data_IF_128898232339
#
_entry.id   IF_128898232339
#
_cell.length_a   1.000
_cell.length_b   1.000
_cell.length_c   1.000
_cell.angle_alpha   90.00
_cell.angle_beta   90.00
_cell.angle_gamma   90.00
#
_symmetry.space_group_name_H-M   'P 1'
#
loop_
_entity.id
_entity.type
_entity.pdbx_description
1 polymer ?
#
# COMPACT_ATOMS: atom_id res chain seq x y z
N UNK A 1 10.50 0.72 3.53
CA UNK A 1 9.88 1.56 4.80
C UNK A 1 9.58 3.39 4.25
N UNK A 2 10.69 3.37 4.55
CA UNK A 2 10.62 5.22 4.21
C UNK A 2 10.47 5.53 3.19
N UNK A 3 10.94 4.93 2.04
CA UNK A 3 10.23 5.53 0.63
C UNK A 3 8.60 5.79 0.20
N UNK A 4 8.04 4.60 1.22
CA UNK A 4 6.74 4.49 1.38
C UNK A 4 6.26 5.67 2.17
N UNK A 5 6.95 5.88 3.08
CA UNK A 5 6.32 7.17 4.09
C UNK A 5 6.42 8.39 3.40
N UNK A 6 7.38 8.47 2.77
CA UNK A 6 8.35 9.98 2.47
C UNK A 6 6.99 10.65 0.84
N UNK A 7 6.67 9.80 0.40
CA UNK A 7 6.05 10.23 -0.97
C UNK A 7 4.40 9.77 -0.83
N UNK A 8 3.57 9.69 0.11
CA UNK A 8 2.15 9.90 0.61
C UNK A 8 1.49 11.28 0.07
N UNK A 9 0.49 11.21 -0.40
CA UNK A 9 -0.85 12.37 -1.35
C UNK A 9 -1.43 11.85 -0.24
N UNK A 10 -1.84 10.70 0.58
CA UNK A 10 -3.28 10.64 1.46
C UNK A 10 -2.48 9.95 2.29
N UNK A 11 -3.08 9.68 3.63
CA UNK A 11 -2.60 9.54 5.17
C UNK A 11 -4.39 9.85 5.66
N UNK A 12 -4.72 8.66 6.11
CA UNK A 12 -5.56 8.60 7.35
C UNK A 12 -5.44 7.75 8.59
N UNK A 13 -5.69 8.05 9.63
CA UNK A 13 -5.62 7.20 11.21
C UNK A 13 -6.91 7.54 11.87
N UNK A 14 -6.95 6.30 11.86
CA UNK A 14 -8.27 5.77 12.98
C UNK A 14 -7.95 6.08 14.56
N UNK A 15 -8.83 6.35 15.80
CA UNK A 15 -8.28 6.63 16.86
C UNK A 15 -9.58 5.94 17.23
N UNK A 16 -9.38 5.38 18.67
CA UNK A 16 -10.35 5.24 19.66
C UNK A 16 -10.01 5.59 21.10
N UNK A 17 -10.90 6.43 21.49
CA UNK A 17 -10.24 6.98 23.13
C UNK A 17 -8.98 7.95 22.50
N UNK A 18 -8.66 8.72 21.70
CA UNK A 18 -7.84 9.22 21.62
C UNK A 18 -6.16 8.63 21.28
N UNK A 19 -6.39 7.28 20.98
CA UNK A 19 -5.50 6.14 20.62
C UNK A 19 -5.61 5.63 19.70
N UNK A 20 -4.02 5.62 18.16
CA UNK A 20 -4.15 5.68 17.14
C UNK A 20 -4.29 3.85 16.85
N UNK A 21 -5.33 3.29 16.25
CA UNK A 21 -5.70 2.14 16.10
C UNK A 21 -5.86 1.60 14.76
N UNK A 22 -5.80 2.11 13.70
CA UNK A 22 -5.68 1.79 12.29
C UNK A 22 -4.94 3.32 11.58
N UNK A 23 -4.52 2.94 10.65
CA UNK A 23 -3.74 3.83 9.21
C UNK A 23 -3.75 3.29 7.85
N UNK A 24 -4.34 3.95 6.89
CA UNK A 24 -3.94 3.97 5.67
C UNK A 24 -3.31 4.66 4.79
N UNK A 25 -2.50 4.50 4.06
CA UNK A 25 -1.93 5.63 3.39
C UNK A 25 -2.03 5.24 1.67
N UNK A 26 -1.56 6.26 0.79
CA UNK A 26 -2.20 6.37 -0.18
C UNK A 26 -1.15 7.03 -1.26
N UNK A 27 -1.30 7.02 -2.55
CA UNK A 27 -0.30 8.02 -3.38
C UNK A 27 -0.80 8.09 -4.56
N UNK A 28 -0.90 9.29 -5.13
CA UNK A 28 -1.25 9.48 -6.39
C UNK A 28 0.13 9.18 -7.31
N UNK A 29 0.25 8.23 -8.43
CA UNK A 29 1.49 8.55 -8.66
C UNK A 29 2.16 9.70 -9.61
N UNK A 30 1.30 9.77 -10.27
CA UNK A 30 2.15 11.43 -11.08
C UNK A 30 2.28 12.78 -10.16
N UNK A 31 1.49 12.56 -9.23
CA UNK A 31 1.61 13.93 -8.65
C UNK A 31 1.93 14.20 -7.36
N UNK A 32 2.95 13.33 -6.94
CA UNK A 32 3.65 13.06 -5.72
C UNK A 32 5.06 14.12 -5.04
N UNK A 33 5.42 14.61 -4.67
CA UNK A 33 6.21 15.81 -4.27
C UNK A 33 6.59 15.09 -3.01
N UNK A 34 8.02 14.79 -2.75
CA UNK A 34 8.90 14.86 -1.69
C UNK A 34 9.09 16.13 -1.14
N UNK A 35 9.02 16.48 0.51
CA UNK A 35 9.72 17.44 0.74
C UNK A 35 10.99 17.21 1.31
N UNK A 36 11.99 18.48 0.75
CA UNK A 36 13.35 17.96 1.46
C UNK A 36 13.76 17.61 2.24
N UNK A 37 13.24 18.12 3.29
CA UNK A 37 13.14 17.69 4.85
C UNK A 37 13.03 16.22 5.27
N UNK A 38 11.90 15.92 4.06
CA UNK A 38 11.86 14.02 4.41
C UNK A 38 12.78 13.56 3.96
N UNK A 39 13.69 14.41 2.49
CA UNK A 39 13.99 12.91 1.80
C UNK A 39 15.50 13.48 2.75
N UNK A 40 16.46 14.52 3.33
CA UNK A 40 17.37 14.32 4.62
C UNK A 40 17.05 13.41 5.52
N UNK A 41 15.62 13.08 6.15
CA UNK A 41 15.71 12.29 7.12
C UNK A 41 15.44 11.11 6.75
N UNK A 42 15.20 10.19 5.59
CA UNK A 42 15.03 9.12 4.66
C UNK A 42 16.92 9.10 4.28
N UNK A 43 17.41 9.66 3.45
CA UNK A 43 18.83 9.36 3.88
C UNK A 43 19.78 9.34 4.74
N UNK A 44 19.12 9.90 5.98
CA UNK A 44 19.82 9.53 7.43
C UNK A 44 19.28 8.29 7.73
N UNK A 45 18.22 7.62 8.16
CA UNK A 45 17.27 6.81 8.44
C UNK A 45 17.76 5.79 7.38
N UNK A 46 18.33 5.65 6.05
CA UNK A 46 18.77 4.36 5.11
C UNK A 46 20.28 4.59 5.17
N UNK A 47 21.20 5.09 5.65
CA UNK A 47 22.48 5.10 6.38
C UNK A 47 22.81 4.64 7.68
N UNK A 48 21.63 4.85 8.20
CA UNK A 48 21.71 4.04 9.81
C UNK A 48 21.51 2.53 9.86
N UNK A 49 20.67 2.57 8.79
CA UNK A 49 20.14 0.85 8.79
C UNK A 49 21.39 0.37 8.19
N UNK A 50 21.97 0.80 7.33
CA UNK A 50 22.94 0.11 6.68
C UNK A 50 24.42 -0.24 7.46
N UNK A 51 24.42 0.99 8.60
CA UNK A 51 25.42 1.17 9.22
C UNK A 51 25.65 -0.58 10.46
N UNK A 52 24.19 -1.33 11.06
CA UNK A 52 24.14 -2.43 11.46
C UNK A 52 23.91 -3.50 10.75
N UNK A 53 24.32 -4.38 11.12
CA UNK A 53 24.32 -5.75 11.14
C UNK A 53 23.21 -6.49 10.21
N UNK A 54 22.28 -6.02 11.69
CA UNK A 54 20.74 -6.21 11.07
C UNK A 54 19.68 -5.54 10.38
N UNK A 55 20.51 -3.99 10.12
CA UNK A 55 19.94 -4.02 8.84
C UNK A 55 20.28 -4.11 8.06
N UNK A 56 21.27 -4.30 7.45
CA UNK A 56 21.90 -5.01 6.45
C UNK A 56 21.37 -6.29 5.96
N UNK A 57 20.59 -7.02 6.81
CA UNK A 57 19.73 -8.33 6.56
C UNK A 57 18.14 -7.44 6.27
N UNK A 58 17.55 -6.79 6.75
CA UNK A 58 16.47 -6.58 6.69
C UNK A 58 16.38 -5.74 5.30
N UNK A 59 17.46 -5.07 4.64
CA UNK A 59 17.15 -4.20 3.65
C UNK A 59 17.32 -5.52 2.50
N UNK A 60 18.16 -6.20 2.40
CA UNK A 60 17.85 -7.40 1.67
C UNK A 60 16.22 -8.36 1.56
N UNK A 61 15.93 -8.17 2.91
CA UNK A 61 14.81 -8.74 2.89
C UNK A 61 13.61 -7.58 1.90
N UNK A 62 14.03 -6.48 2.12
CA UNK A 62 12.85 -5.16 1.45
C UNK A 62 13.40 -5.25 -0.02
N UNK A 63 15.04 -5.23 -0.32
CA UNK A 63 15.45 -5.36 -1.86
C UNK A 63 14.37 -6.71 -2.56
N UNK A 64 14.36 -7.38 -1.78
CA UNK A 64 13.89 -8.80 -2.62
C UNK A 64 12.51 -8.48 -2.53
N UNK A 65 11.72 -7.93 -1.85
CA UNK A 65 10.00 -7.78 -1.48
C UNK A 65 9.92 -6.50 -2.56
N UNK A 66 10.73 -5.56 -3.01
CA UNK A 66 10.45 -5.14 -3.76
C UNK A 66 10.92 -5.09 -5.37
N UNK A 67 11.64 -6.00 -5.60
CA UNK A 67 12.02 -6.63 -6.71
C UNK A 67 11.15 -7.83 -7.11
N UNK A 68 10.43 -8.09 -6.16
CA UNK A 68 8.98 -9.15 -6.54
C UNK A 68 7.94 -8.07 -7.10
N UNK A 69 7.63 -7.43 -6.71
CA UNK A 69 6.43 -6.37 -6.42
C UNK A 69 6.52 -5.65 -7.92
N UNK A 70 7.66 -5.13 -7.97
CA UNK A 70 7.67 -3.91 -9.81
C UNK A 70 7.86 -5.73 -10.64
N UNK A 71 8.23 -6.34 -10.34
CA UNK A 71 7.86 -7.84 -11.33
C UNK A 71 6.30 -7.64 -11.65
N UNK A 72 5.34 -7.90 -10.51
CA UNK A 72 4.30 -8.08 -10.38
C UNK A 72 3.39 -6.68 -10.82
N UNK A 73 3.90 -5.64 -10.85
CA UNK A 73 3.65 -4.87 -11.50
C UNK A 73 3.69 -4.75 -13.12
N UNK A 74 5.18 -5.06 -13.29
CA UNK A 74 5.26 -5.07 -14.76
C UNK A 74 4.50 -5.90 -15.80
N UNK A 75 4.29 -7.37 -15.61
CA UNK A 75 3.35 -8.29 -15.58
C UNK A 75 1.88 -7.96 -15.44
N UNK A 76 1.28 -7.24 -14.99
CA UNK A 76 0.10 -6.53 -15.00
C UNK A 76 -0.54 -5.22 -16.04
N UNK A 77 0.09 -5.42 -17.36
CA UNK A 77 -0.36 -4.38 -18.89
C UNK A 77 -1.60 -3.82 -18.28
N UNK A 78 -1.34 -2.86 -17.25
CA UNK A 78 -2.31 -1.66 -16.95
C UNK A 78 -1.42 -0.37 -15.83
N UNK A 79 -1.75 0.56 -16.97
CA UNK A 79 -1.27 1.78 -15.90
C UNK A 79 -1.92 2.28 -15.24
N UNK A 80 -1.98 1.95 -13.72
CA UNK A 80 -2.12 2.68 -12.59
C UNK A 80 -1.72 4.14 -12.57
N UNK A 81 -2.85 4.85 -11.43
CA UNK A 81 -2.51 6.14 -11.27
C UNK A 81 -2.70 6.32 -10.07
N UNK A 82 -2.90 5.35 -9.08
CA UNK A 82 -2.75 5.00 -7.74
C UNK A 82 -2.19 3.86 -6.85
N UNK A 83 -1.95 3.96 -5.87
CA UNK A 83 -1.37 2.84 -4.94
C UNK A 83 -1.81 3.19 -3.37
N UNK A 84 -2.24 2.46 -2.90
CA UNK A 84 -2.29 1.66 -1.53
C UNK A 84 -1.07 1.72 -0.85
N UNK A 85 -0.10 2.21 -0.58
CA UNK A 85 1.21 1.98 0.29
C UNK A 85 1.36 1.08 1.49
N UNK A 86 0.23 1.83 2.32
CA UNK A 86 0.36 1.08 3.82
C UNK A 86 -0.96 0.98 4.00
N UNK A 87 -0.92 -0.17 5.10
CA UNK A 87 -2.79 -0.07 5.49
C UNK A 87 -2.55 -1.93 6.64
N UNK A 88 -2.91 -0.81 8.02
CA UNK A 88 -2.79 -1.56 9.29
C UNK A 88 -3.94 -1.20 9.54
N UNK A 89 -4.02 -2.11 10.95
CA UNK A 89 -5.39 -2.06 11.81
C UNK A 89 -4.77 -3.36 13.05
N UNK A 90 -5.12 -2.26 14.28
CA UNK A 90 -4.41 -2.82 15.58
C UNK A 90 -5.20 -4.03 15.78
N UNK A 91 -4.70 -5.03 15.92
CA UNK A 91 -5.46 -6.71 16.12
C UNK A 91 -6.24 -6.54 16.70
N UNK A 92 -6.36 -5.76 18.19
CA UNK A 92 -7.73 -5.96 19.17
C UNK A 92 -9.12 -4.85 18.56
N UNK A 93 -8.81 -4.44 17.32
CA UNK A 93 -9.88 -3.23 16.79
C UNK A 93 -10.07 -4.09 15.03
N UNK A 94 -9.67 -5.19 15.10
CA UNK A 94 -10.28 -6.18 14.03
C UNK A 94 -11.54 -6.89 13.96
N UNK A 95 -12.60 -7.23 12.72
CA UNK A 95 -13.30 -7.72 13.14
C UNK A 95 -14.96 -6.43 13.36
N UNK A 96 -14.50 -5.31 13.63
CA UNK A 96 -15.50 -4.23 14.18
C UNK A 96 -15.87 -3.63 12.73
N UNK A 97 -15.52 -3.77 11.43
CA UNK A 97 -15.87 -2.87 10.56
C UNK A 97 -14.75 -1.17 10.33
N UNK A 98 -14.00 -1.18 11.30
CA UNK A 98 -13.05 -0.08 10.60
C UNK A 98 -12.29 -0.46 9.90
N UNK A 99 -11.84 -1.64 9.29
CA UNK A 99 -10.77 -1.62 8.33
C UNK A 99 -11.57 -1.51 7.14
N UNK A 100 -12.72 -1.60 6.97
CA UNK A 100 -13.66 -1.18 5.91
C UNK A 100 -13.80 0.34 5.94
N UNK A 101 -14.18 0.88 7.25
CA UNK A 101 -14.53 2.20 6.96
C UNK A 101 -13.42 2.88 6.70
N UNK A 102 -12.14 3.06 7.12
CA UNK A 102 -10.72 3.23 6.72
C UNK A 102 -10.34 2.87 5.32
N UNK A 103 -10.39 1.64 4.67
CA UNK A 103 -10.49 1.09 3.57
C UNK A 103 -11.17 2.53 2.47
N UNK A 104 -12.20 2.60 2.81
CA UNK A 104 -13.44 3.46 2.21
C UNK A 104 -12.88 5.26 2.20
N UNK A 105 -12.33 5.55 2.92
CA UNK A 105 -11.30 7.01 3.16
C UNK A 105 -10.61 6.89 1.60
N UNK A 106 -9.88 6.14 1.73
CA UNK A 106 -8.39 6.13 0.73
C UNK A 106 -9.73 5.88 -1.14
N UNK A 107 -10.52 5.32 -1.36
CA UNK A 107 -11.81 4.70 -1.85
C UNK A 107 -12.07 6.55 -2.51
N UNK A 108 -12.27 7.26 -1.56
CA UNK A 108 -12.89 8.03 -1.79
C UNK A 108 -11.98 9.67 -2.13
N UNK A 109 -11.07 9.50 -1.54
CA UNK A 109 -9.61 10.26 -1.95
C UNK A 109 -9.38 9.94 -3.18
N UNK A 110 -9.08 9.12 -3.95
CA UNK A 110 -8.56 8.06 -5.64
C UNK A 110 -10.03 8.86 -6.23
N UNK A 111 -11.15 8.64 -6.03
CA UNK A 111 -12.70 9.51 -6.67
C UNK A 111 -12.21 10.72 -6.62
N UNK A 112 -12.03 11.55 -5.62
CA UNK A 112 -11.82 12.65 -5.53
C UNK A 112 -10.51 13.54 -6.58
N UNK A 113 -9.76 12.61 -6.93
CA UNK A 113 -8.62 13.11 -7.67
C UNK A 113 -8.78 12.26 -9.21
N UNK A 114 -10.17 12.02 -9.27
CA UNK A 114 -9.83 11.51 -10.91
C UNK A 114 -9.33 9.56 -10.92
N UNK A 115 -8.80 9.37 -10.08
CA UNK A 115 -8.12 8.15 -10.56
C UNK A 115 -8.83 6.69 -10.83
N UNK A 116 -8.90 5.84 -11.83
CA UNK A 116 -10.20 5.06 -12.75
C UNK A 116 -9.54 3.70 -11.71
N UNK A 117 -8.48 3.42 -11.69
CA UNK A 117 -8.27 2.31 -10.41
C UNK A 117 -6.50 2.79 -9.93
N UNK A 118 -6.61 2.07 -8.66
CA UNK A 118 -5.70 1.49 -7.95
C UNK A 118 -5.34 0.63 -7.49
N UNK A 119 -4.19 0.09 -7.25
CA UNK A 119 -3.59 -0.77 -6.61
C UNK A 119 -2.62 -0.90 -5.50
N UNK A 120 -2.87 -2.30 -4.71
CA UNK A 120 -1.88 -2.75 -3.85
C UNK A 120 -0.96 -3.67 -3.60
N UNK A 121 -0.13 -3.98 -2.90
CA UNK A 121 0.41 -5.36 -3.22
C UNK A 121 0.47 -5.98 -1.63
N UNK A 122 0.57 -7.00 -1.24
CA UNK A 122 0.01 -7.78 0.31
C UNK A 122 0.42 -9.49 -0.14
N UNK A 123 0.55 -10.08 0.60
CA UNK A 123 1.55 -11.48 0.78
C UNK A 123 0.68 -12.31 1.80
N UNK A 124 0.90 -13.86 1.98
CA UNK A 124 0.50 -14.44 2.62
C UNK A 124 0.59 -14.32 4.18
N UNK A 125 1.62 -13.78 4.61
CA UNK A 125 1.67 -12.95 5.88
C UNK A 125 1.04 -12.26 6.49
N UNK A 126 -0.26 -11.54 5.37
CA UNK A 126 -1.12 -11.02 5.55
C UNK A 126 -2.50 -11.31 5.70
N UNK A 127 -3.68 -10.41 5.98
CA UNK A 127 -5.24 -10.98 6.10
C UNK A 127 -5.40 -10.72 4.63
N UNK A 128 -5.06 -11.21 3.13
CA UNK A 128 -5.23 -11.07 2.04
C UNK A 128 -6.53 -11.02 1.33
N UNK A 129 -7.25 -11.92 2.28
CA UNK A 129 -8.90 -12.50 2.27
C UNK A 129 -9.48 -11.43 2.75
N UNK A 130 -8.91 -10.24 2.88
CA UNK A 130 -9.66 -8.88 3.42
C UNK A 130 -10.28 -8.06 2.22
N UNK A 131 -9.29 -8.03 1.14
CA UNK A 131 -9.06 -7.17 0.32
C UNK A 131 -10.04 -7.89 -0.84
N UNK A 132 -10.23 -9.13 -1.13
CA UNK A 132 -11.38 -9.94 -1.79
C UNK A 132 -12.84 -9.50 -1.07
N UNK A 133 -12.85 -9.31 -0.04
CA UNK A 133 -14.09 -8.83 0.41
C UNK A 133 -14.65 -7.81 0.82
N UNK A 134 -13.41 -6.78 0.08
CA UNK A 134 -13.58 -5.08 -0.45
C UNK A 134 -14.16 -5.02 -1.77
N UNK A 135 -14.15 -6.14 -2.61
CA UNK A 135 -14.26 -5.72 -3.96
C UNK A 135 -12.92 -5.60 -4.43
N UNK A 136 -11.73 -6.25 -4.07
CA UNK A 136 -10.52 -5.70 -4.96
C UNK A 136 -10.10 -7.18 -6.05
N UNK A 137 -9.74 -7.35 -6.92
CA UNK A 137 -9.22 -7.86 -7.92
C UNK A 137 -7.86 -8.57 -7.63
N UNK A 138 -7.37 -9.85 -7.46
CA UNK A 138 -6.46 -10.30 -7.50
C UNK A 138 -6.21 -10.32 -9.35
N UNK A 139 -4.85 -9.71 -9.45
CA UNK A 139 -4.38 -9.64 -10.86
C UNK A 139 -3.27 -10.84 -11.26
N UNK A 140 -2.07 -10.13 -9.92
CA UNK A 140 -1.03 -11.51 -10.59
C UNK A 140 -0.45 -11.85 -9.01
N UNK A 141 0.06 -12.97 -9.18
CA UNK A 141 0.84 -13.43 -8.39
C UNK A 141 2.25 -13.78 -7.95
N UNK A 142 2.99 -13.97 -7.27
CA UNK A 142 4.82 -14.69 -7.67
C UNK A 142 4.78 -15.44 -5.80
N UNK A 143 5.26 -16.09 -5.87
CA UNK A 143 5.82 -17.45 -5.43
C UNK A 143 7.50 -16.66 -5.14
N UNK A 144 7.93 -16.66 -3.98
CA UNK A 144 9.10 -16.14 -3.76
C UNK A 144 9.54 -17.27 -2.67
N UNK A 145 11.04 -17.52 -2.00
CA UNK A 145 11.25 -18.04 -1.09
C UNK A 145 11.91 -16.41 -0.61
N UNK A 146 12.12 -16.45 0.51
CA UNK A 146 12.31 -15.28 1.39
C UNK A 146 13.62 -16.26 2.59
N UNK A 147 14.36 -15.27 2.91
CA UNK A 147 15.31 -15.72 3.90
C UNK A 147 15.15 -14.80 4.75
N UNK A 148 14.68 -14.51 5.67
CA UNK A 148 14.28 -14.56 6.94
C UNK A 148 15.61 -14.60 7.96
N UNK A 149 16.67 -14.34 8.75
CA UNK A 149 17.60 -14.47 9.89
C UNK A 149 18.04 -16.17 9.30
N UNK A 150 18.63 -16.57 8.32
CA UNK A 150 18.61 -17.91 8.19
C UNK A 150 17.67 -18.88 8.05
N UNK A 151 16.33 -18.66 8.17
CA UNK A 151 15.14 -19.44 8.00
C UNK A 151 14.69 -19.20 7.04
N UNK A 152 14.65 -20.06 5.94
CA UNK A 152 13.92 -20.35 4.42
C UNK A 152 12.83 -20.58 4.63
N UNK A 153 11.45 -19.37 4.14
CA UNK A 153 10.14 -19.50 3.46
C UNK A 153 9.18 -19.51 2.36
N UNK A 154 8.66 -20.18 1.97
CA UNK A 154 7.86 -19.87 0.90
C UNK A 154 7.14 -18.79 1.12
N UNK A 155 6.76 -17.53 0.47
CA UNK A 155 5.68 -16.85 0.39
C UNK A 155 4.99 -16.48 -0.99
N UNK A 156 3.82 -16.12 -0.61
CA UNK A 156 3.20 -15.71 -2.34
C UNK A 156 2.87 -13.94 -1.67
N UNK A 157 3.59 -13.52 -2.97
CA UNK A 157 2.82 -11.77 -3.01
C UNK A 157 1.99 -11.92 -3.98
N UNK A 158 1.12 -11.03 -3.67
CA UNK A 158 0.24 -10.66 -4.54
C UNK A 158 -0.31 -9.05 -5.20
N UNK A 159 -0.65 -8.96 -6.14
CA UNK A 159 -0.79 -7.90 -6.52
C UNK A 159 -2.33 -7.62 -6.40
N UNK A 160 -3.20 -6.83 -6.49
CA UNK A 160 -5.04 -6.82 -6.00
C UNK A 160 -4.98 -5.54 -6.52
N UNK A 161 -5.48 -5.21 -8.03
CA UNK A 161 -6.70 -3.61 -7.99
C UNK A 161 -8.01 -3.76 -7.68
N UNK A 162 -8.32 -2.24 -7.16
CA UNK A 162 -9.59 -1.95 -7.41
C UNK A 162 -10.09 -0.67 -7.92
N UNK A 163 -11.56 -1.09 -9.20
CA UNK A 163 -11.90 -0.20 -9.91
C UNK A 163 -12.21 0.74 -9.31
N UNK A 164 -11.91 2.12 -9.54
CA UNK A 164 -12.65 3.22 -9.10
C UNK A 164 -13.59 3.36 -10.23
N UNK A 165 -15.27 3.05 -10.17
CA UNK A 165 -16.28 3.19 -10.71
C UNK A 165 -16.46 5.04 -10.49
N UNK A 166 -16.01 6.05 -11.81
CA UNK A 166 -16.17 6.93 -11.87
C UNK A 166 -17.89 7.40 -11.79
N UNK A 167 -18.26 8.80 -11.38
CA UNK A 167 -19.79 8.29 -11.04
C UNK A 167 -20.18 9.09 -12.34
N UNK A 168 -20.51 8.98 -13.48
CA UNK A 168 -21.61 8.93 -14.68
C UNK A 168 -21.20 10.40 -14.13
N UNK A 169 -20.83 11.26 -15.24
CA UNK A 169 -20.95 13.05 -15.29
C UNK A 169 -22.65 12.65 -15.51
N UNK A 170 -23.75 13.29 -14.69
CA UNK A 170 -25.31 13.66 -14.46
C UNK A 170 -25.50 13.86 -16.07
N UNK A 171 -26.09 12.97 -16.80
CA UNK A 171 -26.63 13.42 -18.34
C UNK A 171 -27.12 15.34 -18.56
N UNK A 172 -27.17 15.81 -19.71
CA UNK A 172 -27.59 17.22 -19.19
C UNK A 172 -29.18 17.15 -19.07
N UNK A 173 -29.41 17.72 -17.91
CA UNK A 173 -30.64 18.14 -17.44
C UNK A 173 -31.40 18.79 -18.87
N UNK A 174 -32.51 17.76 -19.26
CA UNK A 174 -33.13 18.69 -20.50
C UNK A 174 -33.93 19.45 -19.95
N UNK A 175 -33.81 20.89 -20.84
CA UNK A 175 -34.96 21.95 -20.78
C UNK A 175 -35.88 21.79 -21.43
#
# INVERSE_FOLDING_TARGET
LNSCLTNQTFTRVAEIDGEPVGIIMGKEIQNHTCPVSLRIQWIQSVVSLYISQEGREISKIFACVQGVNRELLSSCNQAYKGEVTFFAIHEKCRGKGLGRKLFQTVVDYMKSRGISAFYLFTDTSCNYPFYEHLGLTRRCEKKQVVDVKGEQGEMTFFLYDYPCEMAKPDGPVGV
#
